data_IF_406794136268
#
_entry.id   IF_406794136268
#
_cell.length_a   1.000
_cell.length_b   1.000
_cell.length_c   1.000
_cell.angle_alpha   90.00
_cell.angle_beta   90.00
_cell.angle_gamma   90.00
#
_symmetry.space_group_name_H-M   'P 1'
#
loop_
_entity.id
_entity.type
_entity.pdbx_description
1 polymer ?
#
# COMPACT_ATOMS: atom_id res chain seq x y z
N UNK A 1 45.20 -5.85 5.94
CA UNK A 1 44.23 -6.79 4.39
C UNK A 1 43.03 -6.44 4.69
N UNK A 2 42.27 -5.93 4.19
CA UNK A 2 40.68 -5.96 4.76
C UNK A 2 39.69 -6.46 3.37
N UNK A 3 39.34 -7.93 3.97
CA UNK A 3 38.54 -8.21 3.10
C UNK A 3 37.44 -7.40 1.65
N UNK A 4 37.63 -7.74 0.56
CA UNK A 4 36.74 -6.97 -0.26
C UNK A 4 35.29 -7.03 -0.49
N UNK A 5 35.16 -8.25 0.21
CA UNK A 5 33.53 -9.21 -0.03
C UNK A 5 32.33 -8.67 1.05
N UNK A 6 32.21 -7.40 1.03
CA UNK A 6 30.62 -6.93 1.82
C UNK A 6 29.63 -7.61 0.89
N UNK A 7 28.99 -8.78 0.74
CA UNK A 7 28.09 -8.84 0.23
C UNK A 7 26.68 -8.57 0.65
N UNK A 8 26.45 -6.95 -0.48
CA UNK A 8 25.25 -6.37 0.29
C UNK A 8 23.77 -7.11 -0.31
N UNK A 9 23.32 -7.40 0.67
CA UNK A 9 22.15 -7.86 0.96
C UNK A 9 21.17 -7.18 0.17
N UNK A 10 20.19 -8.66 -0.62
CA UNK A 10 19.63 -8.50 -1.64
C UNK A 10 18.40 -8.64 -1.29
N UNK A 11 17.45 -7.82 -2.21
CA UNK A 11 15.91 -8.04 -2.13
C UNK A 11 15.22 -8.00 -3.52
N UNK A 12 13.77 -8.33 -3.86
CA UNK A 12 13.07 -8.60 -5.16
C UNK A 12 12.21 -6.84 -5.54
N UNK A 13 12.95 -6.63 -6.87
CA UNK A 13 12.36 -5.41 -7.55
C UNK A 13 11.75 -6.00 -8.42
N UNK A 14 10.24 -6.15 -8.40
CA UNK A 14 9.46 -6.93 -9.53
C UNK A 14 10.80 -8.67 -9.45
N UNK A 15 10.59 -9.37 -10.74
CA UNK A 15 11.97 -10.31 -10.65
C UNK A 15 13.19 -10.01 -10.62
N UNK A 16 13.65 -9.14 -10.47
CA UNK A 16 15.23 -9.05 -10.34
C UNK A 16 15.46 -8.82 -9.01
N UNK A 17 17.00 -9.29 -8.83
CA UNK A 17 17.37 -8.89 -7.35
C UNK A 17 18.24 -7.76 -7.42
N UNK A 18 18.22 -7.20 -6.63
CA UNK A 18 18.96 -5.74 -6.35
C UNK A 18 19.30 -5.64 -4.87
N UNK A 19 19.91 -4.81 -4.87
CA UNK A 19 20.44 -4.23 -2.85
C UNK A 19 19.59 -3.18 -2.83
N UNK A 20 19.49 -3.89 -1.16
CA UNK A 20 18.66 -3.27 -0.52
C UNK A 20 17.99 -1.58 -0.48
N UNK A 21 19.75 -1.40 -0.39
CA UNK A 21 19.52 0.17 -0.53
C UNK A 21 19.02 0.98 -1.59
N UNK A 22 19.02 0.04 -2.92
CA UNK A 22 19.16 1.23 -4.03
C UNK A 22 17.37 0.36 -4.57
N UNK A 23 16.46 -0.29 -3.17
CA UNK A 23 15.46 -0.46 -3.70
C UNK A 23 14.18 0.60 -3.68
N UNK A 24 14.52 1.02 -2.96
CA UNK A 24 13.57 2.37 -2.31
C UNK A 24 13.76 3.77 -3.36
N UNK A 25 14.50 3.72 -3.82
CA UNK A 25 15.26 4.90 -5.37
C UNK A 25 14.44 4.05 -6.60
N UNK A 26 14.46 2.90 -6.87
CA UNK A 26 14.20 2.22 -7.88
C UNK A 26 12.35 2.42 -7.91
N UNK A 27 11.88 2.26 -6.29
CA UNK A 27 10.42 2.56 -6.47
C UNK A 27 9.36 3.80 -6.85
N UNK A 28 10.55 4.60 -5.87
CA UNK A 28 10.24 5.93 -5.67
C UNK A 28 10.43 6.59 -7.44
N UNK A 29 11.24 5.76 -8.38
CA UNK A 29 11.27 6.46 -9.94
C UNK A 29 10.22 5.91 -10.82
N UNK A 30 9.51 4.15 -9.94
CA UNK A 30 8.58 3.89 -10.96
C UNK A 30 7.43 4.53 -10.52
N UNK A 31 7.26 5.26 -9.58
CA UNK A 31 5.78 6.25 -8.94
C UNK A 31 6.07 7.51 -9.01
N UNK A 32 7.24 8.12 -9.45
CA UNK A 32 7.32 9.38 -10.16
C UNK A 32 6.76 9.58 -11.26
N UNK A 33 7.26 8.38 -12.56
CA UNK A 33 7.19 8.20 -13.94
C UNK A 33 5.70 8.42 -14.23
N UNK A 34 4.67 7.53 -13.11
CA UNK A 34 3.20 7.53 -13.21
C UNK A 34 2.36 8.48 -12.78
N UNK A 35 3.19 9.63 -12.05
CA UNK A 35 2.71 10.34 -10.56
C UNK A 35 1.22 11.48 -11.43
N UNK A 36 1.72 12.08 -12.22
CA UNK A 36 0.57 12.80 -12.98
C UNK A 36 -0.36 11.83 -13.94
N UNK A 37 -0.25 10.45 -13.95
CA UNK A 37 -1.63 9.40 -14.66
C UNK A 37 -1.77 8.52 -13.32
N UNK A 38 -1.44 8.76 -12.58
CA UNK A 38 -2.03 7.44 -11.07
C UNK A 38 -3.30 7.59 -11.37
N UNK A 39 -4.15 9.00 -11.25
CA UNK A 39 -5.51 8.95 -11.11
C UNK A 39 -6.21 7.98 -11.57
N UNK A 40 -5.59 8.46 -13.13
CA UNK A 40 -5.92 7.90 -14.70
C UNK A 40 -6.23 6.15 -14.64
N UNK A 41 -5.27 5.68 -13.89
CA UNK A 41 -5.00 3.88 -14.15
C UNK A 41 -5.90 3.82 -12.97
N UNK A 42 -6.15 4.31 -11.87
CA UNK A 42 -7.23 3.59 -10.69
C UNK A 42 -8.85 3.48 -11.70
N UNK A 43 -8.68 3.06 -12.53
CA UNK A 43 -10.00 2.30 -13.08
C UNK A 43 -11.09 2.41 -11.80
N UNK A 44 -12.50 2.48 -12.28
CA UNK A 44 -13.74 2.41 -11.23
C UNK A 44 -13.57 1.11 -10.07
N UNK A 45 -12.86 -0.16 -10.75
CA UNK A 45 -12.91 -0.95 -9.76
C UNK A 45 -12.02 -0.94 -8.36
N UNK A 46 -11.12 0.01 -8.69
CA UNK A 46 -10.21 0.65 -7.38
C UNK A 46 -10.70 1.24 -6.46
N UNK A 47 -11.87 2.09 -7.07
CA UNK A 47 -12.81 3.21 -6.23
C UNK A 47 -13.47 2.31 -4.94
N UNK A 48 -14.26 0.88 -5.90
CA UNK A 48 -14.93 0.17 -5.20
C UNK A 48 -14.41 -0.59 -4.43
N UNK A 49 -12.91 -1.00 -4.11
CA UNK A 49 -11.87 -1.50 -3.39
C UNK A 49 -11.54 -0.79 -2.18
N UNK A 50 -11.35 0.70 -2.43
CA UNK A 50 -10.98 1.24 -1.59
C UNK A 50 -12.26 1.76 -0.44
N UNK A 51 -13.34 1.51 -1.42
CA UNK A 51 -14.85 2.14 -0.91
C UNK A 51 -15.03 1.04 0.28
N UNK A 52 -14.96 -0.19 0.02
CA UNK A 52 -14.96 -1.64 0.94
C UNK A 52 -14.07 -1.53 2.05
N UNK A 53 -12.52 -1.63 1.87
CA UNK A 53 -11.81 -0.82 3.16
C UNK A 53 -12.32 -0.37 4.30
N UNK A 54 -12.99 1.07 3.50
CA UNK A 54 -13.81 1.89 4.72
C UNK A 54 -14.55 1.55 5.20
N UNK A 55 -15.72 0.76 4.48
CA UNK A 55 -16.71 -0.02 4.99
C UNK A 55 -16.58 -0.84 5.64
N UNK A 56 -15.50 -1.43 5.87
CA UNK A 56 -15.16 -2.43 6.86
C UNK A 56 -14.41 -2.11 7.91
N UNK A 57 -13.54 -0.86 8.06
CA UNK A 57 -12.96 -0.34 8.80
C UNK A 57 -13.88 0.69 9.51
N UNK A 58 -15.40 1.03 9.19
CA UNK A 58 -15.84 1.83 10.02
C UNK A 58 -15.22 2.89 10.47
N UNK A 59 -15.17 4.23 9.30
CA UNK A 59 -14.75 5.17 10.23
C UNK A 59 -15.54 6.08 11.80
N UNK A 60 -14.79 6.51 11.90
CA UNK A 60 -15.42 6.98 13.53
C UNK A 60 -14.89 8.75 13.70
N UNK A 61 -15.58 9.28 13.81
CA UNK A 61 -14.66 10.79 14.24
C UNK A 61 -13.69 11.04 15.29
N UNK A 62 -13.90 10.13 16.55
CA UNK A 62 -13.18 10.24 17.81
C UNK A 62 -11.52 8.69 17.47
N UNK A 63 -11.76 8.30 16.19
CA UNK A 63 -10.55 7.63 15.93
C UNK A 63 -9.52 8.64 15.03
N UNK A 64 -8.26 8.49 15.46
CA UNK A 64 -6.76 8.67 14.45
C UNK A 64 -6.81 7.68 13.78
N UNK A 65 -6.75 7.87 12.26
CA UNK A 65 -6.11 7.12 10.92
C UNK A 65 -4.75 7.56 10.56
N UNK A 66 -3.74 6.61 10.87
CA UNK A 66 -2.72 6.88 9.79
C UNK A 66 -2.78 5.43 8.79
N UNK A 67 -2.97 6.70 7.39
CA UNK A 67 -2.50 5.84 5.91
C UNK A 67 -0.99 6.12 5.48
N UNK A 68 -0.48 4.82 5.50
CA UNK A 68 0.55 4.83 4.93
C UNK A 68 0.52 4.33 3.43
N UNK A 69 2.02 4.55 3.08
CA UNK A 69 1.98 4.87 1.46
C UNK A 69 0.53 5.82 0.98
N UNK A 70 0.46 6.40 1.53
CA UNK A 70 -1.10 7.31 1.24
C UNK A 70 -1.06 8.02 0.07
N UNK A 71 -0.03 8.37 -0.56
CA UNK A 71 -0.07 9.31 -1.56
C UNK A 71 -0.43 10.42 -1.75
N UNK A 72 -1.33 10.59 -2.55
CA UNK A 72 -2.03 11.84 -2.92
C UNK A 72 -3.22 11.78 -1.84
N UNK A 73 -3.21 10.67 -0.88
CA UNK A 73 -4.24 10.55 0.13
C UNK A 73 -5.95 10.72 -0.35
N UNK A 74 -5.91 9.47 -1.15
CA UNK A 74 -7.43 9.20 -1.34
C UNK A 74 -7.86 8.79 -0.38
N UNK A 75 -7.81 7.73 0.37
CA UNK A 75 -7.88 6.89 1.00
C UNK A 75 -8.45 7.94 2.37
N UNK A 76 -7.43 8.91 2.47
CA UNK A 76 -7.60 10.16 3.87
C UNK A 76 -8.80 10.84 3.38
N UNK A 77 -8.87 11.13 2.19
CA UNK A 77 -10.11 12.45 1.87
C UNK A 77 -11.14 11.41 1.79
N UNK A 78 -11.26 10.07 1.65
CA UNK A 78 -12.49 9.39 1.52
C UNK A 78 -13.21 9.26 2.93
N UNK A 79 -12.22 8.69 4.09
CA UNK A 79 -12.70 8.84 5.23
C UNK A 79 -13.06 9.38 5.90
N UNK A 80 -12.53 10.94 5.70
CA UNK A 80 -13.22 12.47 6.42
C UNK A 80 -14.50 12.51 5.82
N UNK A 81 -14.87 12.24 4.64
CA UNK A 81 -15.98 12.05 4.12
C UNK A 81 -16.99 11.21 4.38
N UNK A 82 -16.40 10.32 5.21
CA UNK A 82 -17.42 9.45 6.26
C UNK A 82 -17.54 9.43 7.35
N UNK A 83 -16.89 10.99 7.95
CA UNK A 83 -17.19 11.19 8.84
C UNK A 83 -16.65 10.72 10.29
N UNK A 84 -15.39 10.00 9.49
CA UNK A 84 -13.62 10.08 10.20
C UNK A 84 -12.98 10.74 11.03
N UNK A 85 -11.79 10.56 11.45
CA UNK A 85 -11.64 12.01 12.79
C UNK A 85 -9.98 12.27 12.01
N UNK A 86 -9.34 12.43 12.92
CA UNK A 86 -7.88 13.22 12.56
C UNK A 86 -7.34 12.16 11.36
N UNK A 87 -6.23 12.32 10.27
CA UNK A 87 -5.80 11.46 9.86
C UNK A 87 -4.10 12.05 9.57
N UNK A 88 -3.17 11.07 9.80
CA UNK A 88 -2.01 11.25 9.24
C UNK A 88 -1.90 10.00 8.00
N UNK A 89 -1.43 11.48 6.56
CA UNK A 89 -1.24 10.39 5.68
C UNK A 89 0.42 10.77 5.46
N UNK A 90 0.95 9.21 5.65
CA UNK A 90 2.64 8.76 5.82
C UNK A 90 2.87 8.19 3.91
N UNK A 91 3.54 9.12 3.59
CA UNK A 91 4.30 8.19 2.01
C UNK A 91 5.87 8.37 2.49
N UNK A 92 6.50 7.75 1.78
CA UNK A 92 8.20 7.88 1.67
C UNK A 92 7.97 9.06 0.18
N UNK A 93 7.08 9.20 -0.43
CA UNK A 93 7.43 9.85 -1.82
C UNK A 93 7.02 11.86 -1.27
N UNK A 94 7.90 12.05 -1.32
CA UNK A 94 7.66 13.53 -1.11
C UNK A 94 6.85 14.69 -1.79
N UNK A 95 6.93 14.73 -3.35
CA UNK A 95 6.36 15.10 -4.49
C UNK A 95 4.52 14.45 -4.55
N UNK A 96 4.49 13.15 -3.75
CA UNK A 96 2.88 12.43 -4.12
C UNK A 96 2.12 13.74 -2.96
N UNK A 97 2.60 13.64 -1.38
CA UNK A 97 2.18 14.31 -0.47
C UNK A 97 1.95 15.70 -0.96
N UNK A 98 3.10 16.40 -1.21
CA UNK A 98 2.81 17.64 -2.02
C UNK A 98 1.51 17.90 -3.22
N UNK A 99 1.45 17.04 -4.23
CA UNK A 99 0.19 16.80 -5.05
C UNK A 99 -0.85 16.77 -4.02
N UNK A 100 -0.80 15.62 -3.30
CA UNK A 100 -2.34 15.12 -2.41
C UNK A 100 -2.36 16.90 -1.47
N UNK A 101 -1.49 17.43 -0.63
CA UNK A 101 -2.07 18.34 -0.28
C UNK A 101 -2.67 19.57 -0.96
N UNK A 102 -1.86 19.79 -2.48
CA UNK A 102 -2.86 21.08 -3.39
C UNK A 102 -3.76 20.61 -3.57
N UNK A 103 -3.75 19.36 -4.23
CA UNK A 103 -5.60 19.11 -4.66
C UNK A 103 -6.30 18.82 -3.05
N UNK A 104 -6.06 18.74 -2.10
CA UNK A 104 -7.51 18.40 -0.81
C UNK A 104 -7.46 19.98 -0.26
N UNK A 105 -6.60 20.95 -0.59
CA UNK A 105 -6.29 22.45 0.01
C UNK A 105 -7.47 23.09 -0.97
N UNK A 106 -7.78 22.65 -2.29
CA UNK A 106 -8.37 23.43 -3.23
C UNK A 106 -10.21 22.89 -2.45
N UNK A 107 -10.47 21.79 -2.38
CA UNK A 107 -11.84 21.10 -1.93
C UNK A 107 -12.77 21.87 -0.41
N UNK A 108 -11.13 22.51 -0.05
CA UNK A 108 -11.89 23.33 1.20
C UNK A 108 -12.46 22.82 2.52
N UNK A 109 -12.34 21.51 2.16
CA UNK A 109 -13.59 21.15 3.62
C UNK A 109 -12.68 19.77 4.30
N UNK A 110 -11.14 19.42 4.11
CA UNK A 110 -10.10 18.71 4.43
C UNK A 110 -9.28 19.23 5.88
N UNK A 111 -9.72 19.78 6.73
CA UNK A 111 -9.12 20.47 7.54
C UNK A 111 -8.60 18.84 8.60
N UNK A 112 -7.77 19.32 9.72
CA UNK A 112 -7.23 17.85 10.03
C UNK A 112 -6.69 16.63 9.18
N UNK A 113 -5.91 16.44 8.17
CA UNK A 113 -5.03 15.90 7.53
C UNK A 113 -3.58 16.35 8.09
N UNK A 114 -2.94 15.71 8.75
CA UNK A 114 -1.64 15.88 8.71
C UNK A 114 -0.65 14.49 7.36
N UNK A 115 0.22 15.58 6.80
CA UNK A 115 1.39 15.01 5.69
C UNK A 115 2.75 14.83 6.35
N UNK A 116 3.02 13.70 6.49
CA UNK A 116 4.19 13.30 6.61
C UNK A 116 5.19 12.77 6.03
N UNK A 117 6.41 12.75 5.50
CA UNK A 117 7.17 12.06 4.71
C UNK A 117 7.69 10.57 5.72
N UNK A 118 7.41 10.01 5.20
CA UNK A 118 8.52 8.67 6.14
C UNK A 118 8.15 7.64 5.66
N UNK A 119 9.05 6.46 6.13
CA UNK A 119 9.53 5.23 5.44
C UNK A 119 8.37 3.85 6.28
N UNK A 120 7.62 3.41 5.68
CA UNK A 120 6.79 2.50 6.18
C UNK A 120 7.54 1.67 7.15
N UNK A 121 8.57 1.13 6.86
CA UNK A 121 9.59 0.56 7.77
C UNK A 121 10.49 1.07 8.81
N UNK A 122 10.42 1.93 9.03
CA UNK A 122 10.39 3.52 10.28
C UNK A 122 9.16 4.14 10.43
N UNK A 123 8.82 4.32 10.69
CA UNK A 123 7.82 5.54 11.03
C UNK A 123 7.93 6.56 12.13
N UNK A 124 8.14 8.01 11.53
CA UNK A 124 7.80 8.89 12.36
C UNK A 124 6.94 9.43 13.13
N UNK A 125 6.26 8.10 13.82
CA UNK A 125 5.17 8.37 14.62
C UNK A 125 5.18 7.67 15.77
N UNK A 126 4.71 8.02 17.10
CA UNK A 126 4.56 7.74 18.51
C UNK A 126 4.04 6.13 18.66
N UNK A 127 5.36 5.72 19.71
CA UNK A 127 4.32 4.57 19.74
C UNK A 127 3.13 4.30 20.22
N UNK A 128 1.88 3.41 19.92
CA UNK A 128 0.68 3.59 20.34
C UNK A 128 -0.22 4.83 20.58
N UNK A 129 0.18 5.57 19.46
CA UNK A 129 -0.75 6.70 19.11
C UNK A 129 -1.68 6.93 17.85
N UNK A 130 -1.96 5.67 17.48
CA UNK A 130 -3.24 5.67 16.11
C UNK A 130 -4.16 4.45 16.88
N UNK A 131 -5.38 4.84 16.10
CA UNK A 131 -6.65 3.77 16.55
C UNK A 131 -6.42 3.17 15.43
N UNK A 132 -6.03 3.28 14.10
CA UNK A 132 -6.65 2.92 12.77
C UNK A 132 -5.32 2.93 11.84
N UNK A 133 -5.09 2.20 11.32
CA UNK A 133 -4.06 2.04 10.09
C UNK A 133 -4.24 1.32 9.09
N UNK A 134 -4.04 2.52 7.82
CA UNK A 134 -4.42 1.46 6.61
C UNK A 134 -2.81 1.73 5.60
N UNK A 135 -3.16 0.90 4.25
CA UNK A 135 -1.95 0.46 3.67
C UNK A 135 -2.66 0.00 2.39
N UNK A 136 -2.76 1.02 1.46
CA UNK A 136 -3.39 0.37 0.35
C UNK A 136 -2.67 0.34 -0.78
N UNK A 137 -2.50 -0.44 -1.61
CA UNK A 137 -1.69 -0.67 -2.81
C UNK A 137 -0.15 -0.78 -2.44
N UNK A 138 0.68 -0.32 -1.57
CA UNK A 138 1.65 0.13 -0.98
C UNK A 138 2.77 -1.01 -0.44
N UNK A 139 1.96 -2.14 0.25
CA UNK A 139 2.92 -2.50 1.34
C UNK A 139 4.06 -4.29 0.15
N UNK A 140 3.30 -3.95 -0.85
CA UNK A 140 4.19 -4.95 -2.24
C UNK A 140 5.54 -4.11 -2.27
N UNK A 141 4.94 -2.93 -1.75
CA UNK A 141 6.31 -1.71 -2.49
C UNK A 141 8.04 -2.03 -1.50
N UNK A 142 7.25 -2.70 0.07
CA UNK A 142 8.09 -2.33 0.93
C UNK A 142 9.51 -2.96 1.20
N UNK A 143 10.60 -3.00 1.43
CA UNK A 143 11.98 -3.77 0.99
C UNK A 143 11.42 -5.00 2.16
N UNK A 144 11.08 -5.05 3.53
CA UNK A 144 10.54 -5.67 4.16
C UNK A 144 9.00 -5.80 4.68
N UNK A 145 8.17 -6.69 4.33
CA UNK A 145 6.91 -6.68 4.91
C UNK A 145 6.89 -6.76 6.66
N UNK A 146 7.75 -7.67 7.24
CA UNK A 146 7.84 -7.72 8.46
C UNK A 146 8.46 -6.33 9.12
N UNK A 147 9.32 -6.32 8.58
CA UNK A 147 9.79 -4.60 9.30
C UNK A 147 8.26 -3.48 9.20
N UNK A 148 7.68 -4.03 8.01
CA UNK A 148 6.77 -2.50 7.59
C UNK A 148 5.46 -3.24 8.78
N UNK A 149 5.43 -3.98 9.07
CA UNK A 149 4.21 -4.84 9.90
C UNK A 149 4.03 -5.16 11.15
N UNK A 150 5.76 -4.67 11.68
CA UNK A 150 5.92 -4.46 13.39
C UNK A 150 5.85 -2.76 13.23
N UNK A 151 6.09 -2.20 12.71
CA UNK A 151 5.79 -0.59 12.93
C UNK A 151 4.32 0.06 12.64
N UNK A 152 3.85 -0.74 11.91
CA UNK A 152 2.55 -0.86 11.59
C UNK A 152 1.64 -0.77 13.86
N UNK A 153 1.77 -2.35 13.84
CA UNK A 153 2.11 -2.83 15.46
C UNK A 153 2.48 -2.09 16.13
N UNK A 154 3.69 -1.64 16.10
CA UNK A 154 4.34 -0.41 17.15
C UNK A 154 3.25 0.92 17.63
N UNK A 155 2.86 1.50 16.57
CA UNK A 155 1.93 2.79 16.56
C UNK A 155 0.97 2.47 16.65
N UNK A 156 -0.15 1.43 16.47
CA UNK A 156 -0.92 1.35 16.65
C UNK A 156 -1.69 1.32 18.15
N UNK A 157 -2.68 1.61 18.69
CA UNK A 157 -3.16 1.28 20.47
C UNK A 157 -3.43 0.11 20.65
N UNK A 158 -3.53 -0.51 21.78
CA UNK A 158 -4.32 -1.57 22.14
C UNK A 158 -5.98 -1.48 21.78
N UNK A 159 -6.04 -2.65 20.61
CA UNK A 159 -7.62 -2.10 20.59
C UNK A 159 -7.46 -1.64 19.38
N UNK A 160 -6.21 -1.23 18.59
CA UNK A 160 -6.39 -0.15 17.45
C UNK A 160 -6.52 -1.30 15.76
N UNK A 161 -7.15 -1.25 15.26
CA UNK A 161 -6.65 -2.14 13.92
C UNK A 161 -6.14 -1.65 13.02
N UNK A 162 -5.54 -2.76 12.05
CA UNK A 162 -4.31 -2.70 10.98
C UNK A 162 -5.40 -3.47 10.00
N UNK A 163 -5.45 -2.30 8.57
CA UNK A 163 -5.81 -2.82 7.39
C UNK A 163 -4.91 -2.86 6.45
N UNK A 164 -5.07 -3.73 5.18
CA UNK A 164 -4.18 -3.62 4.64
C UNK A 164 -5.43 -4.04 2.76
N UNK A 165 -5.10 -3.61 2.18
CA UNK A 165 -5.98 -3.38 0.44
C UNK A 165 -4.46 -3.63 -0.17
N UNK A 166 -4.69 -4.73 -0.81
CA UNK A 166 -3.21 -4.76 -2.07
C UNK A 166 -4.12 -6.22 -2.95
N UNK A 167 -3.11 -6.00 -4.05
CA UNK A 167 -3.60 -6.69 -5.02
C UNK A 167 -2.93 -8.19 -4.96
N UNK A 168 -3.63 -9.32 -5.12
CA UNK A 168 -3.23 -10.42 -4.57
C UNK A 168 -3.76 -11.47 -5.80
N UNK A 169 -3.06 -13.58 -5.19
CA UNK A 169 -3.49 -14.03 -6.17
C UNK A 169 -4.80 -14.14 -6.48
N UNK A 170 -5.12 -14.45 -7.43
CA UNK A 170 -6.53 -15.20 -7.84
C UNK A 170 -7.11 -16.13 -6.89
N UNK A 171 -8.27 -16.37 -6.29
CA UNK A 171 -9.07 -17.54 -5.67
C UNK A 171 -9.80 -18.22 -6.10
N UNK A 172 -9.93 -17.95 -7.65
CA UNK A 172 -10.73 -18.57 -8.22
C UNK A 172 -10.14 -19.40 -9.52
N UNK A 173 -9.77 -20.40 -9.62
CA UNK A 173 -9.14 -21.44 -10.48
C UNK A 173 -9.89 -21.07 -11.86
N UNK A 174 -10.87 -20.92 -12.14
CA UNK A 174 -11.31 -20.60 -13.66
C UNK A 174 -10.61 -19.46 -14.13
N UNK A 175 -10.76 -18.83 -13.23
CA UNK A 175 -10.39 -16.64 -13.72
C UNK A 175 -8.71 -17.21 -14.12
N UNK A 176 -8.08 -17.63 -13.60
CA UNK A 176 -6.37 -17.18 -13.82
C UNK A 176 -6.10 -17.10 -14.94
N UNK A 177 -6.34 -18.46 -16.33
CA UNK A 177 -5.53 -18.46 -17.58
C UNK A 177 -6.61 -16.77 -18.14
N UNK A 178 -7.78 -16.19 -17.66
CA UNK A 178 -7.79 -14.84 -18.51
C UNK A 178 -6.91 -13.78 -17.37
N UNK A 179 -6.90 -13.82 -16.28
CA UNK A 179 -5.67 -12.78 -15.55
C UNK A 179 -4.70 -12.97 -15.81
N UNK A 180 -4.15 -14.27 -16.49
CA UNK A 180 -2.55 -14.32 -16.64
C UNK A 180 -2.63 -13.63 -17.99
N UNK A 181 -3.38 -13.88 -18.63
CA UNK A 181 -3.52 -13.35 -20.68
C UNK A 181 -3.54 -11.77 -20.49
N UNK A 182 -4.29 -11.19 -19.61
CA UNK A 182 -4.19 -9.94 -19.34
C UNK A 182 -3.27 -9.27 -18.26
N UNK A 183 -2.74 -9.73 -17.44
CA UNK A 183 -1.47 -9.31 -16.70
C UNK A 183 -0.25 -9.29 -17.49
N UNK A 184 0.12 -10.69 -18.37
CA UNK A 184 0.89 -10.58 -18.96
C UNK A 184 1.21 -9.95 -20.69
N UNK A 185 0.20 -9.75 -21.27
CA UNK A 185 0.21 -9.22 -22.48
C UNK A 185 -1.12 -8.01 -22.79
N UNK A 186 -1.98 -7.72 -21.80
CA UNK A 186 -2.67 -6.71 -22.14
C UNK A 186 -2.24 -5.47 -21.53
N UNK A 187 -2.23 -5.28 -20.08
CA UNK A 187 -1.33 -4.46 -19.14
C UNK A 187 -0.13 -3.99 -19.56
N UNK A 188 0.65 -4.39 -19.94
CA UNK A 188 2.34 -3.68 -20.42
C UNK A 188 1.83 -2.93 -21.56
N UNK A 189 1.05 -3.11 -22.48
CA UNK A 189 0.89 -2.71 -23.87
C UNK A 189 -0.18 -1.79 -23.81
N UNK A 190 -1.34 -1.41 -22.55
CA UNK A 190 -2.06 -0.37 -21.97
C UNK A 190 -0.88 0.53 -21.41
N UNK A 191 -0.25 0.15 -20.69
CA UNK A 191 0.99 0.95 -20.12
C UNK A 191 1.76 1.68 -20.96
N UNK A 192 2.19 1.44 -22.45
CA UNK A 192 2.89 1.75 -23.34
C UNK A 192 1.87 2.90 -24.37
N UNK A 193 0.81 2.74 -24.17
CA UNK A 193 0.14 3.60 -24.70
C UNK A 193 -0.36 4.75 -23.95
N UNK A 194 -0.33 4.54 -22.49
CA UNK A 194 -1.44 5.77 -22.03
C UNK A 194 -0.38 6.16 -21.18
N UNK A 195 0.54 5.83 -20.81
CA UNK A 195 1.67 6.61 -19.80
C UNK A 195 3.26 6.51 -20.45
N UNK A 196 3.46 5.92 -21.63
CA UNK A 196 4.44 5.63 -22.25
C UNK A 196 5.60 5.17 -21.25
N UNK A 197 5.65 4.41 -20.46
CA UNK A 197 6.13 3.58 -19.44
C UNK A 197 5.61 1.98 -19.23
N UNK A 198 5.88 1.38 -20.12
CA UNK A 198 6.12 0.06 -20.27
C UNK A 198 6.62 -1.02 -19.06
N UNK A 199 7.90 -0.35 -18.18
CA UNK A 199 8.81 -0.59 -17.48
C UNK A 199 7.65 -0.71 -15.88
N UNK A 200 7.19 0.70 -15.61
CA UNK A 200 6.23 0.45 -14.73
C UNK A 200 5.28 -0.81 -14.09
N UNK A 201 4.93 -0.70 -15.64
CA UNK A 201 3.91 -2.24 -15.67
C UNK A 201 4.09 -2.95 -15.29
N UNK A 202 5.35 -3.48 -15.92
CA UNK A 202 6.31 -5.06 -15.54
C UNK A 202 6.35 -5.07 -14.61
N UNK A 203 7.27 -3.95 -13.76
CA UNK A 203 7.28 -3.92 -12.26
C UNK A 203 6.08 -4.00 -11.24
N UNK A 204 4.78 -3.26 -11.87
CA UNK A 204 3.59 -3.91 -10.96
C UNK A 204 3.03 -5.27 -11.35
N UNK A 205 3.03 -5.99 -12.06
CA UNK A 205 2.49 -7.34 -12.28
C UNK A 205 3.66 -7.98 -11.96
N UNK A 206 5.00 -7.86 -11.57
CA UNK A 206 6.18 -8.74 -10.99
C UNK A 206 5.77 -8.46 -9.91
N UNK A 207 5.56 -7.21 -9.09
CA UNK A 207 5.35 -7.28 -8.18
C UNK A 207 4.39 -7.56 -6.98
N UNK A 208 3.60 -7.75 -8.13
CA UNK A 208 1.87 -8.13 -7.17
C UNK A 208 2.26 -9.93 -7.85
N UNK A 209 3.02 -10.59 -8.23
CA UNK A 209 3.53 -12.37 -8.18
C UNK A 209 4.51 -12.39 -7.19
N UNK A 210 4.94 -11.56 -6.52
CA UNK A 210 6.19 -11.65 -5.48
C UNK A 210 5.68 -11.53 -4.04
N UNK A 211 4.50 -11.06 -4.33
CA UNK A 211 3.98 -10.62 -2.86
C UNK A 211 3.23 -11.82 -2.25
N UNK A 212 3.05 -12.05 -1.12
CA UNK A 212 2.52 -12.89 -0.48
C UNK A 212 0.90 -13.35 -0.50
N UNK A 213 0.62 -14.62 -1.23
CA UNK A 213 -1.02 -15.00 -0.70
C UNK A 213 -1.75 -14.25 0.61
N UNK A 214 -3.04 -14.32 0.20
CA UNK A 214 -3.65 -14.29 1.63
C UNK A 214 -3.49 -14.97 2.35
N UNK A 215 -3.05 -16.07 2.57
CA UNK A 215 -2.78 -17.08 3.71
C UNK A 215 -1.44 -16.90 4.34
N UNK A 216 -0.37 -16.58 3.06
CA UNK A 216 0.73 -16.23 3.86
C UNK A 216 1.08 -14.97 4.28
N UNK A 217 0.35 -13.60 3.95
CA UNK A 217 0.14 -12.25 4.63
C UNK A 217 -0.55 -12.30 5.82
N UNK A 218 -1.67 -13.61 5.92
CA UNK A 218 -1.91 -13.33 7.21
C UNK A 218 -0.72 -14.31 8.53
N UNK A 219 -0.39 -15.10 7.61
CA UNK A 219 0.73 -15.78 8.66
C UNK A 219 1.86 -14.54 8.97
N UNK A 220 2.25 -13.78 8.13
CA UNK A 220 3.16 -12.55 7.75
C UNK A 220 2.64 -11.80 9.40
N UNK A 221 1.34 -11.49 9.14
CA UNK A 221 0.88 -10.22 10.01
C UNK A 221 0.72 -11.21 11.63
N UNK A 222 0.56 -12.39 11.72
CA UNK A 222 0.41 -13.40 13.08
C UNK A 222 1.91 -13.11 13.34
N UNK A 223 2.79 -13.44 12.33
CA UNK A 223 4.97 -13.66 13.17
C UNK A 223 4.71 -12.57 13.80
N UNK A 224 3.91 -11.49 13.93
CA UNK A 224 4.71 -9.75 14.63
C UNK A 224 3.29 -9.50 15.53
N UNK A 225 2.74 -10.39 15.69
CA UNK A 225 1.77 -10.45 17.28
C UNK A 225 0.09 -9.40 16.46
N UNK A 226 0.35 -8.77 15.40
CA UNK A 226 -1.22 -9.08 15.07
C UNK A 226 -2.41 -9.54 15.00
N UNK A 227 -3.06 -9.98 15.83
CA UNK A 227 -3.91 -10.58 16.28
C UNK A 227 -5.22 -10.78 15.63
N UNK A 228 -6.55 -11.42 15.66
CA UNK A 228 -7.82 -11.62 14.73
C UNK A 228 -7.72 -11.25 13.44
N UNK A 229 -6.77 -11.75 12.55
CA UNK A 229 -6.15 -11.69 11.66
C UNK A 229 -7.28 -12.47 10.45
N UNK A 230 -7.59 -11.53 9.92
CA UNK A 230 -8.91 -11.89 8.56
C UNK A 230 -8.49 -11.29 7.38
N UNK A 231 -9.04 -11.94 6.08
CA UNK A 231 -8.98 -11.23 5.05
C UNK A 231 -10.80 -10.93 4.23
N UNK A 232 -10.43 -10.61 3.48
CA UNK A 232 -11.81 -10.59 2.24
C UNK A 232 -10.99 -10.27 0.97
N UNK A 233 -11.41 -11.13 -0.03
CA UNK A 233 -11.12 -11.41 -1.65
C UNK A 233 -11.93 -10.52 -1.74
N UNK A 234 -11.84 -10.17 -2.99
CA UNK A 234 -11.98 -8.75 -4.06
C UNK A 234 -12.13 -9.06 -5.41
N UNK A 235 -13.04 -9.21 -6.27
CA UNK A 235 -12.90 -9.54 -7.96
C UNK A 235 -12.61 -10.75 -7.83
N UNK A 236 -12.83 -12.11 -7.29
CA UNK A 236 -12.17 -13.31 -7.30
C UNK A 236 -11.08 -13.35 -6.95
N UNK A 237 -10.27 -12.40 -5.59
CA UNK A 237 -9.02 -12.68 -5.54
C UNK A 237 -7.96 -11.96 -5.77
N UNK A 238 -8.61 -11.18 -6.67
CA UNK A 238 -7.61 -9.85 -7.56
C UNK A 238 -7.16 -9.47 -6.76
N UNK A 239 -7.78 -8.88 -5.56
CA UNK A 239 -7.30 -7.86 -4.55
C UNK A 239 -7.93 -8.41 -3.08
N UNK A 240 -7.30 -8.01 -2.13
CA UNK A 240 -7.39 -8.57 -0.90
C UNK A 240 -7.44 -7.15 0.22
N UNK A 241 -8.86 -7.43 1.04
CA UNK A 241 -8.26 -6.45 2.27
C UNK A 241 -8.34 -7.62 3.45
N UNK A 242 -6.89 -7.24 4.14
CA UNK A 242 -7.14 -8.04 5.56
C UNK A 242 -6.94 -7.05 6.70
N UNK A 243 -7.11 -7.58 7.88
CA UNK A 243 -7.65 -6.80 8.81
C UNK A 243 -6.94 -7.64 10.06
N UNK A 244 -6.56 -7.05 10.89
CA UNK A 244 -5.81 -7.54 12.14
C UNK A 244 -6.11 -6.45 13.45
N UNK A 245 -5.82 -6.87 14.20
CA UNK A 245 -5.84 -5.91 15.65
C UNK A 245 -4.68 -6.07 16.43
N UNK A 246 -3.83 -4.95 17.09
CA UNK A 246 -3.08 -5.25 18.30
C UNK A 246 -4.37 -4.79 19.22
N UNK A 247 -4.09 -6.56 19.97
CA UNK A 247 -4.76 -6.09 21.21
C UNK A 247 -3.93 -6.15 22.73
#
# INVERSE_FOLDING_TARGET
>A
MSSPYSTSETTSFGFRKVPIESKKALVRDVFNSVANNYDLMSFGVHRLWKASLLDWLSPHPDKVLLDVAGGTGDIASRYKRRGGGPVIVCDINQAMLEAGRSKLSEYGKLSDITWVCGDAESLPIPDRSIDAYTIAFGLRNVTSISKALKEARRVLRPGGRFMCLEFSHPAISAIIPAYNAYSFKILPEIGRLVTKDRDAYKYLVESIRKFPNQKELEKCMKSVNLEKTSYRNLSGGIATIHSAWRL
#
